data_IF_586100966105
#
_entry.id   IF_586100966105
#
_cell.length_a   1.000
_cell.length_b   1.000
_cell.length_c   1.000
_cell.angle_alpha   90.00
_cell.angle_beta   90.00
_cell.angle_gamma   90.00
#
_symmetry.space_group_name_H-M   'P 1'
#
loop_
_entity.id
_entity.type
_entity.pdbx_description
1 polymer ?
#
# COMPACT_ATOMS: atom_id res chain seq x y z
N UNK A 1 8.02 9.88 -8.91
CA UNK A 1 6.31 9.39 -9.35
C UNK A 1 6.56 8.09 -8.27
N UNK A 2 7.44 7.36 -8.67
CA UNK A 2 7.35 5.42 -7.81
C UNK A 2 7.04 5.90 -6.80
N UNK A 3 7.86 6.63 -5.44
CA UNK A 3 7.04 6.48 -4.16
C UNK A 3 5.35 7.15 -3.93
N UNK A 4 5.58 8.33 -4.71
CA UNK A 4 3.92 8.40 -4.47
C UNK A 4 2.58 7.51 -5.02
N UNK A 5 3.37 6.94 -6.42
CA UNK A 5 2.28 5.60 -6.86
C UNK A 5 2.02 4.65 -5.86
N UNK A 6 3.09 4.34 -5.16
CA UNK A 6 3.29 3.26 -4.05
C UNK A 6 2.01 3.67 -2.94
N UNK A 7 2.06 4.85 -2.64
CA UNK A 7 1.73 5.68 -1.30
C UNK A 7 0.23 5.69 -2.14
N UNK A 8 0.01 6.13 -3.06
CA UNK A 8 -1.29 6.32 -3.63
C UNK A 8 -2.00 4.52 -3.56
N UNK A 9 -1.25 3.62 -3.96
CA UNK A 9 -2.29 2.70 -4.43
C UNK A 9 -2.63 2.10 -2.78
N UNK A 10 -1.28 2.11 -1.91
CA UNK A 10 -2.26 1.03 -0.36
C UNK A 10 -3.44 2.54 0.04
N UNK A 11 -3.53 4.00 -0.15
CA UNK A 11 -4.60 4.84 0.49
C UNK A 11 -5.47 4.37 -0.30
N UNK A 12 -5.65 3.84 -1.65
CA UNK A 12 -7.03 3.35 -2.27
C UNK A 12 -7.33 2.55 -2.00
N UNK A 13 -6.39 1.08 -1.50
CA UNK A 13 -6.70 -0.06 -1.11
C UNK A 13 -7.77 0.04 0.49
N UNK A 14 -7.18 1.20 1.34
CA UNK A 14 -7.69 1.62 2.10
C UNK A 14 -9.30 2.27 2.39
N UNK A 15 -8.91 3.20 1.31
CA UNK A 15 -10.34 3.87 1.07
C UNK A 15 -11.24 3.31 0.47
N UNK A 16 -11.13 1.82 -0.80
CA UNK A 16 -11.71 1.07 -0.71
C UNK A 16 -12.58 0.22 0.20
N UNK A 17 -11.77 -0.05 0.94
CA UNK A 17 -11.80 -1.24 2.16
C UNK A 17 -12.94 -0.56 3.06
N UNK A 18 -13.14 0.53 3.33
CA UNK A 18 -13.71 1.66 3.83
C UNK A 18 -15.09 1.76 3.08
N UNK A 19 -15.13 1.96 1.93
CA UNK A 19 -16.07 2.03 0.87
C UNK A 19 -17.02 0.62 1.29
N UNK A 20 -16.64 -0.33 1.08
CA UNK A 20 -17.11 -1.72 1.63
C UNK A 20 -17.67 -1.63 2.66
N UNK A 21 -16.96 -1.52 4.06
CA UNK A 21 -17.47 -1.19 4.90
C UNK A 21 -18.59 -0.48 5.69
N UNK A 22 -18.79 0.70 4.67
CA UNK A 22 -19.92 1.57 4.70
C UNK A 22 -20.61 1.25 3.88
N UNK A 23 -20.80 0.30 2.76
CA UNK A 23 -22.05 -0.14 2.01
C UNK A 23 -21.73 0.90 0.63
N UNK A 24 -21.04 1.79 0.43
CA UNK A 24 -20.91 2.76 -0.65
C UNK A 24 -20.13 2.12 -1.95
N UNK A 25 -19.71 1.14 -1.81
CA UNK A 25 -19.03 0.73 -2.62
C UNK A 25 -18.86 -1.03 -2.86
N UNK A 26 -19.73 -1.93 -3.86
CA UNK A 26 -19.77 -3.48 -3.48
C UNK A 26 -18.62 -3.98 -2.86
N UNK A 27 -18.62 -5.33 -2.33
CA UNK A 27 -17.95 -5.76 -1.58
C UNK A 27 -17.40 -7.17 -3.27
N UNK A 28 -16.00 -6.61 -3.14
CA UNK A 28 -14.82 -7.38 -3.96
C UNK A 28 -14.32 -8.15 -3.36
N UNK A 29 -14.02 -7.88 -2.19
CA UNK A 29 -12.88 -8.95 -1.18
C UNK A 29 -11.66 -8.17 -1.60
N UNK A 30 -11.22 -7.15 -1.82
CA UNK A 30 -9.93 -6.06 -1.78
C UNK A 30 -9.05 -6.66 -0.71
N UNK A 31 -8.00 -7.20 -0.56
CA UNK A 31 -7.02 -6.78 0.52
C UNK A 31 -6.61 -5.58 1.64
N UNK A 32 -6.89 -5.61 2.24
CA UNK A 32 -6.81 -4.56 3.61
C UNK A 32 -5.08 -4.97 3.64
N UNK A 33 -4.76 -4.07 3.00
CA UNK A 33 -2.77 -3.58 3.32
C UNK A 33 -2.66 -3.68 4.95
N UNK A 34 -1.55 -5.01 5.23
CA UNK A 34 -1.33 -4.75 6.59
C UNK A 34 -2.51 -5.49 7.65
N UNK A 35 -3.38 -5.62 6.99
CA UNK A 35 -4.47 -6.25 8.54
C UNK A 35 -5.58 -7.03 7.31
N UNK A 36 -4.83 -7.58 6.19
CA UNK A 36 -5.52 -9.03 5.52
C UNK A 36 -4.87 -10.13 6.12
N UNK A 37 -6.03 -11.37 5.65
CA UNK A 37 -5.22 -12.69 6.00
C UNK A 37 -4.50 -13.24 4.72
N UNK A 38 -4.59 -12.81 3.76
CA UNK A 38 -3.88 -13.20 2.79
C UNK A 38 -2.47 -12.98 2.56
N UNK A 39 -1.45 -14.09 2.78
CA UNK A 39 -0.23 -14.33 2.60
C UNK A 39 0.42 -13.37 1.60
N UNK A 40 0.02 -13.76 0.40
CA UNK A 40 0.37 -12.76 -0.81
C UNK A 40 -0.06 -11.38 -0.82
N UNK A 41 -1.06 -11.32 -0.15
CA UNK A 41 -0.98 -9.21 0.26
C UNK A 41 0.10 -8.60 0.96
N UNK A 42 -0.10 -9.64 2.03
CA UNK A 42 0.98 -9.55 3.42
C UNK A 42 2.71 -9.12 2.69
N UNK A 43 3.06 -10.23 2.24
CA UNK A 43 4.33 -9.77 1.11
C UNK A 43 4.16 -9.10 0.03
N UNK A 44 3.27 -8.70 -0.61
CA UNK A 44 3.21 -7.35 -1.53
C UNK A 44 3.00 -6.18 -1.06
N UNK A 45 2.85 -6.46 0.11
CA UNK A 45 2.40 -4.65 1.02
C UNK A 45 3.94 -4.34 1.54
N UNK A 46 4.64 -6.06 2.08
CA UNK A 46 5.95 -5.51 2.87
C UNK A 46 6.88 -5.13 1.67
N UNK A 47 7.16 -5.81 0.78
CA UNK A 47 7.58 -5.53 -0.45
C UNK A 47 7.56 -4.24 -0.82
N UNK A 48 6.16 -3.41 -0.95
CA UNK A 48 5.62 -2.06 -1.56
C UNK A 48 7.07 -1.27 -0.16
N UNK A 49 6.89 -1.40 0.97
CA UNK A 49 7.47 -0.43 1.83
C UNK A 49 8.76 -1.07 1.93
N UNK A 50 9.20 -1.80 1.48
CA UNK A 50 10.72 -1.99 1.53
C UNK A 50 11.64 -1.35 0.36
N UNK A 51 10.45 -1.01 -0.91
CA UNK A 51 10.88 -0.43 -1.85
C UNK A 51 11.04 1.32 -1.66
N UNK A 52 10.04 1.68 -0.80
CA UNK A 52 9.71 3.20 0.04
C UNK A 52 10.49 3.62 0.54
N UNK A 53 11.32 2.55 1.29
CA UNK A 53 12.41 2.81 2.54
C UNK A 53 13.80 2.82 1.35
N UNK A 54 13.88 1.78 0.80
CA UNK A 54 14.84 1.92 -0.31
C UNK A 54 15.48 3.30 -0.92
N UNK A 55 14.13 4.08 -1.57
CA UNK A 55 13.80 5.48 -2.69
C UNK A 55 14.27 6.06 -0.97
N UNK A 56 13.78 6.16 -0.23
CA UNK A 56 14.28 7.26 1.13
C UNK A 56 15.50 7.25 1.33
N UNK A 57 16.15 5.82 2.01
CA UNK A 57 17.76 5.41 1.94
C UNK A 57 18.46 6.16 1.02
N UNK A 58 18.37 6.25 -0.88
CA UNK A 58 19.23 6.21 -1.79
C UNK A 58 19.11 8.23 -2.09
N UNK A 59 17.69 8.49 -1.56
CA UNK A 59 17.52 10.25 -1.36
C UNK A 59 18.72 10.68 -0.62
N UNK A 60 18.34 10.17 0.31
CA UNK A 60 19.90 11.09 1.92
C UNK A 60 21.36 10.44 1.16
N UNK A 61 21.55 9.63 0.26
CA UNK A 61 22.87 8.90 -0.02
C UNK A 61 23.37 10.34 -1.81
N UNK A 62 22.28 10.97 -2.06
CA UNK A 62 22.40 12.28 -3.24
C UNK A 62 22.99 13.13 -2.51
N UNK A 63 22.34 13.67 -1.41
CA UNK A 63 22.66 14.86 -0.79
C UNK A 63 23.89 15.04 0.41
N UNK A 64 24.58 13.63 0.36
CA UNK A 64 26.09 14.35 0.82
C UNK A 64 27.50 14.08 -0.23
#
# INVERSE_FOLDING_TARGET
LMAGGIVAMLALYVFINIGMTVGVAPVVGVPLPLASYGGTSIITTFLAIGLLSNIQMRRYMLFY
#
